data_IF_335528207279
#
_entry.id   IF_335528207279
#
_cell.length_a   1.000
_cell.length_b   1.000
_cell.length_c   1.000
_cell.angle_alpha   90.00
_cell.angle_beta   90.00
_cell.angle_gamma   90.00
#
_symmetry.space_group_name_H-M   'P 1'
#
loop_
_entity.id
_entity.type
_entity.pdbx_description
1 polymer ?
#
# COMPACT_ATOMS: atom_id res chain seq x y z
N UNK A 1 -3.42 5.30 15.49
CA UNK A 1 -3.81 6.30 13.66
C UNK A 1 -5.36 5.99 13.30
N UNK A 2 -6.14 6.14 12.62
CA UNK A 2 -6.91 5.20 12.12
C UNK A 2 -6.71 3.94 10.67
N UNK A 3 -7.36 3.00 11.27
CA UNK A 3 -7.62 2.13 9.53
C UNK A 3 -8.56 2.66 8.49
N UNK A 4 -8.00 2.29 7.53
CA UNK A 4 -9.01 2.54 5.75
C UNK A 4 -9.63 1.54 5.89
N UNK A 5 -10.77 1.84 5.15
CA UNK A 5 -11.97 1.34 5.11
C UNK A 5 -11.15 -0.16 4.00
N UNK A 6 -11.50 -1.39 3.94
CA UNK A 6 -11.04 -2.60 3.49
C UNK A 6 -11.98 -2.66 2.07
N UNK A 7 -13.35 -2.30 2.25
CA UNK A 7 -14.09 -2.50 1.09
C UNK A 7 -13.81 -1.86 0.09
N UNK A 8 -13.59 -0.23 0.21
CA UNK A 8 -12.89 0.89 -0.42
C UNK A 8 -11.86 0.76 -1.26
N UNK A 9 -10.64 0.36 -0.31
CA UNK A 9 -9.05 -0.31 -0.57
C UNK A 9 -9.36 -0.96 -1.57
N UNK A 10 -9.98 -2.23 -1.36
CA UNK A 10 -10.17 -3.66 -2.59
C UNK A 10 -10.80 -2.90 -4.15
N UNK A 11 -12.27 -1.97 -3.68
CA UNK A 11 -12.93 -1.11 -5.22
C UNK A 11 -12.15 -0.40 -5.54
N UNK A 12 -10.77 0.44 -4.73
CA UNK A 12 -9.81 0.65 -5.61
C UNK A 12 -8.87 0.40 -6.70
N UNK A 13 -8.22 -1.03 -5.60
CA UNK A 13 -7.25 -1.83 -6.15
C UNK A 13 -7.73 -2.38 -7.47
N UNK A 14 -9.32 -2.91 -7.13
CA UNK A 14 -9.83 -3.92 -8.86
C UNK A 14 -10.02 -2.54 -9.97
N UNK A 15 -10.36 -1.22 -9.97
CA UNK A 15 -10.44 0.07 -10.57
C UNK A 15 -8.80 0.26 -11.58
N UNK A 16 -7.94 0.24 -10.20
CA UNK A 16 -6.80 0.41 -11.01
C UNK A 16 -5.77 -1.09 -11.24
N UNK A 17 -6.05 -1.82 -11.01
CA UNK A 17 -5.50 -3.33 -11.32
C UNK A 17 -6.26 -3.51 -12.92
N UNK A 18 -7.46 -3.31 -13.05
CA UNK A 18 -7.52 -3.38 -14.76
C UNK A 18 -7.65 -1.74 -15.36
N UNK A 19 -7.47 -1.01 -15.31
CA UNK A 19 -7.33 0.46 -15.99
C UNK A 19 -5.56 0.00 -16.15
N UNK A 20 -4.67 -0.34 -15.15
CA UNK A 20 -3.41 -0.44 -15.32
C UNK A 20 -3.47 -1.62 -16.84
N UNK A 21 -3.54 -2.80 -16.51
CA UNK A 21 -3.64 -3.70 -17.19
C UNK A 21 -4.52 -3.31 -19.25
N UNK A 22 -5.31 -2.78 -18.86
CA UNK A 22 -5.80 -1.78 -20.48
C UNK A 22 -5.13 -1.32 -20.94
N UNK A 23 -4.19 -0.37 -20.10
CA UNK A 23 -3.31 1.08 -20.64
C UNK A 23 -2.36 0.35 -20.99
N UNK A 24 -1.48 -0.62 -20.43
CA UNK A 24 -0.10 -1.09 -20.41
C UNK A 24 -0.34 -2.30 -21.04
N UNK A 25 -1.00 -3.08 -21.44
CA UNK A 25 -0.59 -4.53 -21.65
C UNK A 25 -1.00 -3.91 -23.24
N UNK A 26 -1.88 -3.62 -23.78
CA UNK A 26 -1.54 -2.84 -25.46
C UNK A 26 -0.75 -2.47 -25.86
N UNK A 27 0.23 -1.87 -25.36
CA UNK A 27 1.69 -1.42 -25.20
C UNK A 27 2.43 -2.10 -25.84
N UNK A 28 3.04 -3.21 -24.94
CA UNK A 28 3.47 -3.93 -25.14
C UNK A 28 3.36 -4.56 -27.17
N UNK A 29 2.06 -5.17 -27.19
CA UNK A 29 1.77 -5.17 -28.58
C UNK A 29 2.60 -4.06 -29.69
N UNK A 30 1.94 -2.83 -29.31
CA UNK A 30 2.28 -1.84 -29.82
C UNK A 30 3.50 -1.37 -30.10
N UNK A 31 4.32 -1.42 -29.33
CA UNK A 31 5.75 -0.95 -29.58
C UNK A 31 6.22 -2.49 -30.23
N UNK A 32 6.05 -3.63 -29.92
CA UNK A 32 6.57 -4.99 -31.14
C UNK A 32 5.96 -4.76 -32.87
N UNK A 33 5.36 -3.98 -32.64
CA UNK A 33 4.43 -3.34 -33.85
C UNK A 33 5.08 -2.04 -34.49
N UNK A 34 6.18 -1.58 -34.04
CA UNK A 34 7.33 -0.88 -33.89
C UNK A 34 6.56 0.93 -34.27
N UNK A 35 5.37 0.85 -32.90
CA UNK A 35 5.04 2.37 -32.75
C UNK A 35 6.11 2.66 -31.43
N UNK A 36 6.90 3.71 -31.82
CA UNK A 36 8.19 3.94 -31.07
C UNK A 36 7.94 5.05 -30.12
N UNK A 37 8.23 5.33 -28.72
CA UNK A 37 8.12 6.15 -27.96
C UNK A 37 8.09 7.83 -28.46
N UNK A 38 7.48 8.72 -27.61
CA UNK A 38 7.38 9.94 -28.22
C UNK A 38 6.93 10.54 -29.23
N UNK A 39 5.88 9.91 -29.87
CA UNK A 39 5.22 10.30 -30.96
C UNK A 39 4.09 10.93 -30.81
N UNK A 40 3.80 12.18 -31.36
CA UNK A 40 2.39 12.72 -31.05
C UNK A 40 1.42 12.62 -31.91
N UNK A 41 1.93 11.75 -33.65
CA UNK A 41 1.31 11.21 -34.53
C UNK A 41 1.72 9.51 -34.72
N UNK A 42 0.83 8.63 -34.93
CA UNK A 42 1.11 7.72 -35.03
C UNK A 42 0.11 7.21 -36.24
N UNK A 43 -0.20 6.34 -36.74
CA UNK A 43 -0.17 5.60 -37.79
C UNK A 43 -1.50 4.87 -37.77
N UNK A 44 -2.65 5.40 -38.40
CA UNK A 44 -4.18 4.95 -38.33
C UNK A 44 -4.37 3.67 -37.62
N UNK A 45 -3.48 2.51 -38.21
CA UNK A 45 -3.76 1.07 -38.35
C UNK A 45 -3.59 1.04 -36.25
N UNK A 46 -2.78 1.99 -35.49
CA UNK A 46 -2.79 1.77 -34.49
C UNK A 46 -3.58 2.38 -33.21
N UNK A 47 -4.90 3.33 -34.00
CA UNK A 47 -5.78 4.17 -33.56
C UNK A 47 -6.60 2.97 -32.48
N UNK A 48 -7.30 1.91 -32.97
CA UNK A 48 -8.40 1.00 -31.73
C UNK A 48 -7.36 0.56 -30.76
N UNK A 49 -5.89 0.54 -30.88
CA UNK A 49 -5.01 -0.16 -29.07
C UNK A 49 -4.29 1.13 -28.38
N UNK A 50 -4.65 2.33 -29.05
CA UNK A 50 -4.12 3.46 -28.60
C UNK A 50 -5.60 3.92 -27.58
N UNK A 51 -6.79 3.47 -28.04
CA UNK A 51 -8.45 4.08 -27.63
C UNK A 51 -8.30 3.03 -26.22
N UNK A 52 -8.25 1.92 -26.56
CA UNK A 52 -7.85 0.76 -25.82
C UNK A 52 -7.61 1.49 -24.57
N UNK A 53 -5.96 1.99 -24.50
CA UNK A 53 -4.87 2.04 -23.37
C UNK A 53 -5.29 3.57 -23.00
N UNK A 54 -6.27 4.47 -23.82
CA UNK A 54 -6.51 5.87 -23.46
C UNK A 54 -7.95 5.88 -21.87
N UNK A 55 -8.42 4.38 -22.60
CA UNK A 55 -9.58 4.18 -21.86
C UNK A 55 -9.10 3.73 -20.26
N UNK A 56 -8.13 2.84 -20.47
CA UNK A 56 -7.48 1.86 -19.30
C UNK A 56 -6.67 3.54 -18.23
N UNK A 57 -6.49 4.57 -19.15
CA UNK A 57 -5.35 5.75 -18.09
C UNK A 57 -7.22 6.51 -17.59
N UNK A 58 -7.91 6.66 -18.21
CA UNK A 58 -9.43 7.07 -17.78
C UNK A 58 -9.64 6.51 -16.44
N UNK A 59 -9.97 4.99 -16.97
CA UNK A 59 -9.91 4.29 -15.46
C UNK A 59 -9.24 4.65 -14.29
N UNK A 60 -7.75 4.68 -14.42
CA UNK A 60 -6.98 4.77 -13.51
C UNK A 60 -7.26 6.15 -12.92
N UNK A 61 -7.60 6.37 -13.80
CA UNK A 61 -7.82 8.27 -13.08
C UNK A 61 -9.05 8.30 -12.01
N UNK A 62 -9.60 7.58 -12.84
CA UNK A 62 -11.03 7.48 -12.22
C UNK A 62 -10.94 7.16 -10.81
N UNK A 63 -9.75 5.57 -10.75
CA UNK A 63 -9.78 5.05 -9.54
C UNK A 63 -9.33 5.98 -8.40
N UNK A 64 -8.80 6.82 -8.72
CA UNK A 64 -7.87 7.60 -7.35
C UNK A 64 -9.67 8.52 -6.47
N UNK A 65 -10.72 8.84 -7.25
CA UNK A 65 -11.38 9.17 -6.38
C UNK A 65 -11.88 8.28 -5.06
N UNK A 66 -12.43 7.00 -5.25
CA UNK A 66 -12.86 5.90 -3.98
C UNK A 66 -11.59 6.22 -3.21
N UNK A 67 -10.12 6.28 -3.83
CA UNK A 67 -8.92 6.09 -2.65
C UNK A 67 -9.01 7.40 -1.99
N UNK A 68 -9.33 8.89 -2.51
CA UNK A 68 -9.07 9.89 -1.82
C UNK A 68 -10.12 10.18 -0.93
N UNK A 69 -11.69 9.54 -1.16
CA UNK A 69 -12.69 9.11 -0.88
C UNK A 69 -12.24 8.83 0.67
N UNK A 70 -11.24 7.22 0.33
CA UNK A 70 -11.36 6.21 1.95
C UNK A 70 -10.48 7.08 2.31
N UNK A 71 -9.28 7.91 2.28
CA UNK A 71 -8.08 8.55 3.24
C UNK A 71 -8.94 9.94 3.82
N UNK A 72 -10.03 10.67 2.95
CA UNK A 72 -10.35 11.48 4.02
C UNK A 72 -11.53 11.17 5.16
N UNK A 73 -12.28 10.62 4.64
CA UNK A 73 -13.22 9.59 5.54
C UNK A 73 -12.75 8.58 7.01
N UNK A 74 -11.63 7.90 6.23
CA UNK A 74 -11.59 6.79 7.42
C UNK A 74 -10.10 7.58 8.22
N UNK A 75 -9.81 9.15 8.00
CA UNK A 75 -8.92 9.90 8.55
C UNK A 75 -10.03 10.85 9.79
N UNK A 76 -11.16 11.16 9.27
CA UNK A 76 -12.22 11.61 10.19
C UNK A 76 -12.86 10.47 11.25
N UNK A 77 -13.33 9.21 10.79
CA UNK A 77 -14.41 8.17 11.52
C UNK A 77 -13.79 7.06 10.89
N UNK A 78 -12.93 7.19 10.23
CA UNK A 78 -12.02 5.37 10.64
C UNK A 78 -11.78 4.49 12.14
N UNK A 79 -11.75 3.12 11.42
CA UNK A 79 -11.84 2.49 13.11
C UNK A 79 -10.42 3.14 13.62
N UNK A 80 -10.11 3.05 14.93
CA UNK A 80 -9.00 3.44 15.79
C UNK A 80 -7.96 2.42 15.19
N UNK A 81 -6.73 2.72 15.04
CA UNK A 81 -5.78 1.73 14.73
C UNK A 81 -4.93 1.48 16.13
N UNK A 82 -4.94 0.31 16.53
CA UNK A 82 -3.75 -0.09 17.57
C UNK A 82 -2.67 -0.08 17.19
N UNK A 83 -1.41 -0.06 18.09
CA UNK A 83 -0.14 -0.58 18.43
C UNK A 83 0.27 -0.63 16.88
N UNK A 84 -0.02 -2.28 16.92
CA UNK A 84 0.70 -3.12 15.43
C UNK A 84 -1.16 -3.27 14.88
N UNK A 85 -1.59 -3.46 14.43
CA UNK A 85 -3.23 -3.40 13.48
C UNK A 85 -2.34 -4.58 12.44
N UNK A 86 -1.62 -4.78 11.92
CA UNK A 86 -1.43 -5.66 11.11
C UNK A 86 -0.38 -7.20 11.70
N UNK A 87 0.44 -6.95 12.80
CA UNK A 87 0.74 -7.89 13.80
C UNK A 87 2.13 -8.29 12.67
N UNK A 88 2.99 -6.86 12.22
CA UNK A 88 4.21 -6.77 11.94
C UNK A 88 5.25 -7.37 13.11
N UNK A 89 6.33 -7.86 12.60
CA UNK A 89 7.51 -7.53 13.71
C UNK A 89 8.77 -6.77 13.17
N UNK A 90 8.80 -5.81 12.26
CA UNK A 90 9.67 -4.84 12.16
C UNK A 90 9.42 -3.62 13.23
N UNK A 91 10.13 -2.34 13.69
CA UNK A 91 10.80 -1.94 15.01
C UNK A 91 9.48 -0.67 14.66
N UNK A 92 9.21 -0.52 13.65
CA UNK A 92 8.34 0.89 13.64
C UNK A 92 7.02 0.30 14.14
N UNK A 93 6.58 -0.91 14.40
CA UNK A 93 5.05 -1.90 15.01
C UNK A 93 5.50 -1.72 16.47
N UNK A 94 6.33 -1.37 16.49
CA UNK A 94 6.98 -1.64 18.20
C UNK A 94 6.81 -0.54 19.10
N UNK A 95 5.81 0.89 18.59
CA UNK A 95 5.78 1.88 18.75
C UNK A 95 3.78 1.85 19.11
N UNK A 96 3.45 2.98 19.84
CA UNK A 96 2.32 3.25 19.75
C UNK A 96 1.77 4.36 18.41
N UNK A 97 0.40 4.15 18.28
CA UNK A 97 -0.14 4.81 17.10
C UNK A 97 -1.41 5.63 17.56
N UNK A 98 -0.85 7.05 17.49
CA UNK A 98 0.13 7.31 16.21
C UNK A 98 1.34 7.70 17.95
N UNK A 99 2.43 7.77 16.79
CA UNK A 99 3.56 7.62 17.22
C UNK A 99 4.34 8.87 18.09
N UNK A 100 4.92 8.84 18.60
CA UNK A 100 4.77 10.12 19.65
C UNK A 100 6.58 10.75 19.19
N UNK A 101 6.52 12.18 19.32
CA UNK A 101 7.33 12.69 18.47
C UNK A 101 8.61 12.42 18.34
N UNK A 102 9.32 11.52 19.37
CA UNK A 102 10.45 10.85 18.86
C UNK A 102 10.75 9.80 18.87
N UNK A 103 9.45 9.51 18.07
CA UNK A 103 9.41 7.80 18.03
C UNK A 103 9.49 6.75 18.82
N UNK A 104 9.95 6.39 20.23
CA UNK A 104 10.13 6.42 21.14
C UNK A 104 10.04 6.81 22.44
N UNK A 105 9.47 6.55 23.74
CA UNK A 105 10.01 6.72 24.54
C UNK A 105 11.52 6.13 25.57
N UNK A 106 12.17 6.93 25.41
CA UNK A 106 13.75 5.80 25.78
C UNK A 106 14.32 5.47 24.70
N UNK A 107 15.25 4.54 24.82
CA UNK A 107 15.97 3.94 23.99
C UNK A 107 15.17 3.05 22.92
N UNK A 108 15.58 3.12 21.84
CA UNK A 108 14.44 2.50 20.79
C UNK A 108 14.39 0.58 21.02
N UNK A 109 13.94 0.09 20.65
CA UNK A 109 13.96 -0.99 20.52
C UNK A 109 15.06 -2.06 20.01
N UNK A 110 16.12 -3.21 20.67
CA UNK A 110 16.97 -3.49 20.01
C UNK A 110 15.84 -4.74 19.15
N UNK A 111 16.86 -5.06 18.08
CA UNK A 111 15.55 -6.49 16.76
C UNK A 111 16.46 -7.11 16.36
N UNK A 112 16.99 -8.09 16.71
CA UNK A 112 17.78 -8.84 16.02
C UNK A 112 17.22 -9.76 15.08
N UNK A 113 18.21 -10.72 13.94
CA UNK A 113 17.78 -10.98 12.86
C UNK A 113 17.05 -10.23 11.67
N UNK A 114 16.59 -10.94 11.16
CA UNK A 114 15.49 -9.97 10.19
C UNK A 114 14.22 -9.84 10.98
N UNK A 115 14.46 -9.26 11.89
CA UNK A 115 12.88 -9.05 12.81
C UNK A 115 12.46 -10.43 12.79
N UNK A 116 12.82 -11.10 13.36
CA UNK A 116 12.06 -12.73 13.48
C UNK A 116 11.30 -13.54 12.09
N UNK A 117 11.28 -12.83 11.63
CA UNK A 117 10.87 -13.42 10.10
C UNK A 117 11.48 -14.85 10.01
N UNK A 118 10.78 -15.91 9.73
CA UNK A 118 11.44 -17.15 9.34
C UNK A 118 11.90 -17.71 10.54
N UNK A 119 11.69 -17.22 12.07
CA UNK A 119 11.67 -18.25 12.77
C UNK A 119 10.43 -18.56 13.77
N UNK A 120 9.95 -19.81 13.85
CA UNK A 120 8.90 -19.92 14.71
C UNK A 120 8.65 -19.54 15.60
N UNK A 121 7.38 -18.86 16.25
CA UNK A 121 6.59 -18.05 17.16
C UNK A 121 6.91 -18.11 18.61
N UNK A 122 7.39 -19.82 18.91
CA UNK A 122 7.66 -20.63 20.34
C UNK A 122 9.24 -20.10 20.50
N UNK A 123 9.84 -19.57 19.55
CA UNK A 123 10.95 -19.43 20.02
C UNK A 123 12.26 -17.91 19.67
N UNK A 124 11.21 -17.09 18.84
CA UNK A 124 10.91 -15.44 18.62
C UNK A 124 11.36 -14.83 20.70
N UNK A 125 12.47 -14.91 20.87
CA UNK A 125 12.38 -14.55 22.35
C UNK A 125 12.27 -12.73 22.15
N UNK A 126 10.61 -12.83 22.58
CA UNK A 126 10.12 -11.53 22.74
C UNK A 126 10.73 -10.55 23.75
N UNK A 127 11.73 -11.09 24.73
CA UNK A 127 12.59 -10.54 25.89
C UNK A 127 13.66 -9.71 24.88
N UNK A 128 14.23 -10.05 23.80
CA UNK A 128 14.90 -8.98 22.69
C UNK A 128 14.07 -8.13 22.14
N UNK A 129 12.96 -8.22 21.67
CA UNK A 129 11.98 -7.10 21.44
C UNK A 129 11.36 -6.14 22.14
N UNK A 130 12.49 -5.10 22.91
CA UNK A 130 11.81 -4.36 23.34
C UNK A 130 11.25 -3.74 23.34
N UNK A 131 10.26 -3.35 24.43
CA UNK A 131 9.10 -2.69 24.09
C UNK A 131 7.49 -3.75 24.78
N UNK A 132 8.06 -5.22 24.85
CA UNK A 132 7.13 -6.12 25.27
C UNK A 132 5.97 -5.13 26.75
N UNK A 133 6.18 -4.56 27.07
CA UNK A 133 5.96 -3.57 28.20
C UNK A 133 5.13 -2.94 28.00
N UNK A 134 4.57 -2.37 26.31
CA UNK A 134 3.73 -1.80 25.90
C UNK A 134 2.60 -2.14 26.16
N UNK A 135 2.34 -3.74 25.58
CA UNK A 135 1.89 -4.68 25.32
C UNK A 135 1.04 -5.32 27.34
N UNK A 136 1.64 -5.03 27.89
CA UNK A 136 1.58 -5.65 28.99
C UNK A 136 0.72 -5.53 30.40
N UNK A 137 1.32 -3.24 30.03
CA UNK A 137 0.27 -2.72 30.88
C UNK A 137 -0.77 -2.37 30.06
N UNK A 138 -2.11 -2.83 29.92
CA UNK A 138 -2.95 -2.50 29.27
C UNK A 138 -4.00 -1.14 29.72
N UNK A 139 -4.45 -0.36 28.50
CA UNK A 139 -4.67 0.81 28.84
C UNK A 139 -5.15 0.73 27.03
#
# INVERSE_FOLDING_TARGET
GRMLDENLGRFHFLLTFIGFNLCFAPQHWLGLNGMPRRVAEYDPQFAFVNQISSVGALLMALSTLPFLWNVIASARSGEIAGDNPWRALTPEWLTTSPPPVENWKGEPPLVTHPYGYGIPADQIDLKDASGSDLWSNGR
#
